data_IF_733281513762
#
_entry.id   IF_733281513762
#
_cell.length_a   1.000
_cell.length_b   1.000
_cell.length_c   1.000
_cell.angle_alpha   90.00
_cell.angle_beta   90.00
_cell.angle_gamma   90.00
#
_symmetry.space_group_name_H-M   'P 1'
#
loop_
_entity.id
_entity.type
_entity.pdbx_description
1 polymer ?
#
# COMPACT_ATOMS: atom_id res chain seq x y z
N UNK A 1 -18.41 -8.51 -16.11
CA UNK A 1 -18.05 -9.37 -16.32
C UNK A 1 -17.08 -9.74 -15.44
N UNK A 2 -17.62 -11.09 -14.87
CA UNK A 2 -17.27 -11.45 -13.53
C UNK A 2 -16.04 -11.73 -12.53
N UNK A 3 -15.70 -11.32 -11.58
CA UNK A 3 -14.59 -11.67 -10.49
C UNK A 3 -14.84 -13.03 -9.75
N UNK A 4 -15.65 -13.53 -10.57
CA UNK A 4 -15.97 -15.45 -9.74
C UNK A 4 -14.72 -16.18 -10.48
N UNK A 5 -14.26 -15.98 -11.57
CA UNK A 5 -14.02 -16.72 -12.62
C UNK A 5 -12.57 -16.96 -12.47
N UNK A 6 -12.07 -15.70 -11.26
CA UNK A 6 -10.62 -15.79 -11.41
C UNK A 6 -9.98 -16.56 -9.94
N UNK A 7 -11.08 -17.61 -9.44
CA UNK A 7 -10.75 -17.95 -8.16
C UNK A 7 -11.11 -19.53 -8.42
N UNK A 8 -11.67 -19.74 -9.42
CA UNK A 8 -12.21 -20.89 -9.62
C UNK A 8 -11.03 -21.91 -10.19
N UNK A 9 -9.94 -21.45 -10.71
CA UNK A 9 -8.71 -21.65 -11.21
C UNK A 9 -7.48 -22.35 -10.15
N UNK A 10 -7.39 -21.62 -9.05
CA UNK A 10 -6.69 -22.04 -7.55
C UNK A 10 -6.92 -23.05 -7.03
N UNK A 11 -8.48 -23.59 -6.92
CA UNK A 11 -8.95 -24.78 -6.39
C UNK A 11 -8.79 -25.67 -7.43
N UNK A 12 -8.90 -25.74 -8.15
CA UNK A 12 -8.91 -26.90 -9.39
C UNK A 12 -7.49 -27.35 -9.07
N UNK A 13 -6.76 -26.63 -9.37
CA UNK A 13 -4.74 -26.56 -9.48
C UNK A 13 -4.17 -27.54 -7.75
N UNK A 14 -4.99 -27.15 -7.06
CA UNK A 14 -4.87 -27.83 -5.65
C UNK A 14 -5.56 -29.19 -5.48
N UNK A 15 -6.83 -29.37 -6.29
CA UNK A 15 -7.68 -30.36 -6.26
C UNK A 15 -6.53 -31.82 -7.06
N UNK A 16 -6.03 -31.34 -8.14
CA UNK A 16 -5.21 -32.09 -9.30
C UNK A 16 -4.17 -32.68 -8.36
N UNK A 17 -3.91 -31.82 -7.72
CA UNK A 17 -1.92 -32.15 -6.73
C UNK A 17 -2.37 -32.41 -5.63
N UNK A 18 -3.71 -33.19 -5.10
CA UNK A 18 -4.42 -33.63 -4.14
C UNK A 18 -4.33 -34.63 -4.53
N UNK A 19 -4.53 -35.05 -6.19
CA UNK A 19 -5.39 -36.37 -6.30
C UNK A 19 -4.12 -36.79 -6.90
N UNK A 20 -3.06 -36.34 -7.47
CA UNK A 20 -1.93 -37.08 -7.58
C UNK A 20 -1.25 -37.45 -6.48
N UNK A 21 -1.24 -36.80 -5.41
CA UNK A 21 -0.52 -37.29 -3.85
C UNK A 21 -1.87 -38.44 -3.50
N UNK A 22 -2.67 -38.77 -3.47
CA UNK A 22 -3.30 -39.82 -3.20
C UNK A 22 -3.18 -41.26 -4.31
N UNK A 23 -3.08 -40.93 -5.79
CA UNK A 23 -2.82 -41.93 -6.62
C UNK A 23 -1.30 -42.21 -6.57
N UNK A 24 -0.12 -41.92 -5.88
CA UNK A 24 1.07 -42.02 -5.48
C UNK A 24 0.73 -42.92 -3.76
N UNK A 25 -0.33 -43.21 -3.25
CA UNK A 25 -0.16 -43.95 -2.07
C UNK A 25 -1.22 -45.24 -2.01
N UNK A 26 -1.93 -45.26 -3.46
CA UNK A 26 -2.52 -46.71 -3.45
C UNK A 26 -2.25 -47.77 -4.20
N UNK A 27 -0.44 -47.36 -4.45
CA UNK A 27 0.06 -48.35 -5.29
C UNK A 27 1.22 -49.25 -4.61
N UNK A 28 0.83 -49.30 -3.46
CA UNK A 28 1.63 -49.51 -2.56
C UNK A 28 1.02 -51.42 -2.04
N UNK A 29 0.17 -52.20 -2.15
CA UNK A 29 -0.24 -53.66 -2.37
C UNK A 29 0.45 -54.50 -2.71
N UNK A 30 2.26 -54.45 -2.72
CA UNK A 30 2.82 -56.25 -2.74
C UNK A 30 4.05 -56.12 -2.16
N UNK A 31 3.70 -55.97 -0.74
CA UNK A 31 4.75 -56.76 0.38
C UNK A 31 5.03 -57.57 0.32
N UNK A 32 6.56 -58.32 -0.19
CA UNK A 32 6.85 -59.31 -0.67
C UNK A 32 7.18 -60.29 1.02
N UNK A 33 6.61 -61.29 1.04
CA UNK A 33 6.48 -62.01 2.08
C UNK A 33 8.09 -62.24 2.61
N UNK A 34 8.72 -61.38 3.78
CA UNK A 34 9.63 -61.30 4.39
C UNK A 34 10.30 -62.28 5.11
N UNK A 35 11.15 -63.50 4.83
CA UNK A 35 11.40 -65.03 5.57
C UNK A 35 11.86 -64.12 6.76
N UNK A 36 11.43 -64.17 7.77
CA UNK A 36 11.94 -63.80 9.32
C UNK A 36 13.64 -64.75 9.78
N UNK A 37 13.69 -65.64 8.81
CA UNK A 37 14.21 -66.80 9.16
C UNK A 37 16.05 -65.70 8.55
N UNK A 38 16.12 -64.91 7.35
CA UNK A 38 16.86 -64.85 7.00
C UNK A 38 17.75 -63.44 7.78
N UNK A 39 16.47 -62.59 8.43
CA UNK A 39 17.02 -61.40 9.22
C UNK A 39 17.62 -62.15 10.83
N UNK A 40 16.74 -62.90 11.21
CA UNK A 40 17.88 -63.44 12.69
C UNK A 40 19.29 -64.22 12.41
N UNK A 41 19.69 -64.52 10.90
CA UNK A 41 20.82 -65.03 10.85
C UNK A 41 21.73 -63.89 10.39
N UNK A 42 21.27 -62.59 9.89
CA UNK A 42 22.02 -61.61 9.61
C UNK A 42 22.47 -61.39 10.75
N UNK A 43 21.52 -60.61 11.75
CA UNK A 43 21.72 -60.73 13.17
C UNK A 43 22.53 -61.00 13.68
N UNK A 44 22.64 -62.26 13.92
CA UNK A 44 23.60 -63.01 14.89
C UNK A 44 24.83 -63.45 14.17
N UNK A 45 25.63 -63.24 12.90
CA UNK A 45 26.30 -63.09 12.10
C UNK A 45 26.53 -61.70 12.66
N UNK A 46 26.97 -60.28 12.50
CA UNK A 46 26.90 -59.15 12.90
C UNK A 46 27.24 -59.01 14.40
N UNK A 47 26.89 -59.67 14.86
CA UNK A 47 26.89 -59.50 16.61
C UNK A 47 28.35 -60.49 16.48
N UNK A 48 28.67 -61.62 15.70
CA UNK A 48 29.78 -62.05 16.13
C UNK A 48 30.68 -61.85 15.56
N UNK A 49 31.01 -60.86 14.25
CA UNK A 49 31.73 -59.75 13.96
C UNK A 49 32.23 -58.42 15.04
N UNK A 50 30.84 -57.98 15.64
CA UNK A 50 31.63 -57.35 16.87
C UNK A 50 31.83 -57.41 18.06
N UNK A 51 32.18 -58.64 18.36
CA UNK A 51 32.77 -59.07 19.49
C UNK A 51 34.43 -59.53 19.57
N UNK A 52 34.48 -59.65 18.21
CA UNK A 52 36.04 -59.99 17.73
C UNK A 52 36.52 -58.93 17.94
N UNK A 53 36.67 -57.86 17.55
CA UNK A 53 37.43 -56.50 17.69
C UNK A 53 37.55 -56.07 19.11
N UNK A 54 36.56 -56.13 19.94
CA UNK A 54 36.84 -55.46 21.40
C UNK A 54 37.65 -56.16 22.26
N UNK A 55 38.55 -56.55 21.70
CA UNK A 55 40.05 -57.85 22.40
C UNK A 55 40.83 -56.62 22.12
N UNK A 56 41.50 -56.16 21.29
CA UNK A 56 42.58 -55.33 21.96
C UNK A 56 42.84 -54.22 22.99
N UNK A 57 43.40 -54.81 23.65
CA UNK A 57 43.97 -53.90 24.95
C UNK A 57 44.27 -52.40 24.66
N UNK A 58 43.26 -51.26 24.61
CA UNK A 58 43.30 -50.05 24.61
C UNK A 58 43.59 -49.65 26.04
N UNK A 59 45.30 -49.41 25.52
CA UNK A 59 45.91 -48.55 26.84
C UNK A 59 45.27 -46.91 27.75
N UNK A 60 44.44 -47.44 28.59
CA UNK A 60 44.04 -46.53 29.30
C UNK A 60 44.31 -45.59 29.26
N UNK A 61 44.99 -44.74 28.56
CA UNK A 61 45.67 -43.23 28.78
C UNK A 61 44.74 -42.30 30.25
N UNK A 62 45.34 -42.66 31.61
CA UNK A 62 44.41 -41.64 32.67
C UNK A 62 44.42 -40.64 31.67
N UNK A 63 43.17 -40.12 32.32
CA UNK A 63 42.49 -38.81 31.51
C UNK A 63 43.21 -38.13 32.70
N UNK A 64 43.96 -37.12 32.11
CA UNK A 64 44.36 -35.73 32.76
C UNK A 64 43.48 -35.20 32.96
N UNK A 65 42.80 -35.54 34.91
CA UNK A 65 41.98 -35.04 35.88
C UNK A 65 42.24 -33.57 35.80
N UNK A 66 41.22 -32.70 34.89
CA UNK A 66 41.43 -31.28 35.09
C UNK A 66 40.68 -31.03 36.20
N UNK A 67 41.51 -30.50 37.24
CA UNK A 67 40.97 -29.71 38.23
C UNK A 67 40.50 -28.39 38.04
N UNK A 68 39.45 -27.88 39.06
CA UNK A 68 38.99 -26.71 38.60
C UNK A 68 39.96 -25.59 38.49
N UNK A 69 41.10 -25.75 38.95
CA UNK A 69 41.83 -24.58 39.29
C UNK A 69 42.95 -24.82 38.61
N UNK A 70 43.00 -25.73 37.04
CA UNK A 70 43.73 -25.83 35.92
C UNK A 70 43.27 -25.51 35.03
N UNK A 71 42.17 -24.13 34.79
CA UNK A 71 41.61 -23.86 33.61
C UNK A 71 43.02 -22.47 33.17
N UNK A 72 42.99 -21.72 32.03
CA UNK A 72 43.39 -21.04 31.45
C UNK A 72 43.04 -19.73 32.76
N UNK A 73 44.23 -19.23 32.96
CA UNK A 73 43.95 -17.96 33.86
C UNK A 73 42.88 -16.72 33.27
N UNK A 74 41.51 -16.66 33.96
CA UNK A 74 40.52 -15.77 32.99
C UNK A 74 41.13 -14.43 32.95
N UNK A 75 41.02 -13.55 32.40
CA UNK A 75 41.54 -12.40 32.11
C UNK A 75 40.34 -11.07 31.89
N UNK A 76 40.16 -10.16 32.26
CA UNK A 76 38.80 -8.91 31.78
C UNK A 76 38.48 -9.32 29.85
N UNK A 77 39.70 -9.60 29.90
CA UNK A 77 39.47 -9.74 27.87
C UNK A 77 38.65 -11.01 27.52
N UNK A 78 38.70 -12.20 28.60
CA UNK A 78 37.90 -13.63 28.27
C UNK A 78 36.92 -13.64 28.86
N UNK A 79 36.14 -12.94 29.23
CA UNK A 79 35.00 -12.61 30.65
C UNK A 79 33.82 -12.41 29.50
N UNK A 80 32.80 -13.29 30.23
CA UNK A 80 31.34 -13.03 29.54
C UNK A 80 30.76 -11.86 29.51
N UNK A 81 30.35 -11.53 28.61
CA UNK A 81 29.73 -9.96 29.08
C UNK A 81 28.17 -10.14 28.97
N UNK A 82 27.74 -10.74 30.32
CA UNK A 82 26.16 -10.61 30.87
C UNK A 82 25.47 -9.73 30.09
N UNK A 83 26.03 -8.51 30.24
CA UNK A 83 24.54 -7.53 29.63
C UNK A 83 24.28 -7.49 28.45
N UNK A 84 25.32 -7.79 27.53
CA UNK A 84 25.26 -7.80 25.81
C UNK A 84 24.90 -9.16 25.21
N UNK A 85 24.90 -10.19 26.47
CA UNK A 85 24.09 -11.45 25.86
C UNK A 85 22.28 -11.03 26.41
N UNK A 86 21.06 -11.77 25.69
CA UNK A 86 20.11 -12.17 25.93
C UNK A 86 19.59 -12.82 27.45
N UNK A 87 19.29 -11.90 27.84
CA UNK A 87 18.91 -12.73 29.64
C UNK A 87 18.17 -14.18 29.12
N UNK A 88 18.49 -15.17 29.52
CA UNK A 88 17.74 -16.51 29.84
C UNK A 88 16.79 -16.44 30.65
N UNK A 89 16.34 -16.09 31.06
CA UNK A 89 15.23 -15.57 31.36
C UNK A 89 13.74 -14.50 32.01
N UNK A 90 14.60 -13.49 30.15
CA UNK A 90 13.78 -12.78 29.61
C UNK A 90 12.69 -13.58 28.94
N UNK A 91 11.58 -13.68 29.15
CA UNK A 91 10.27 -13.77 27.87
C UNK A 91 10.39 -12.89 26.63
N UNK A 92 10.17 -13.47 25.66
CA UNK A 92 9.93 -12.86 24.30
C UNK A 92 8.83 -12.01 25.01
N UNK A 93 8.53 -11.08 23.90
CA UNK A 93 7.25 -10.36 23.72
C UNK A 93 6.64 -11.34 22.50
N UNK A 94 5.27 -12.06 22.87
CA UNK A 94 4.54 -12.57 21.53
C UNK A 94 4.69 -12.49 20.26
N UNK A 95 5.28 -11.67 19.70
CA UNK A 95 5.11 -11.59 18.51
C UNK A 95 7.22 -11.94 18.15
N UNK A 96 8.03 -11.87 19.43
CA UNK A 96 9.16 -12.16 19.05
C UNK A 96 9.70 -14.04 18.87
N UNK A 97 8.42 -14.62 19.59
CA UNK A 97 9.03 -16.27 19.99
C UNK A 97 9.39 -17.09 18.69
N UNK A 98 8.79 -16.19 17.76
CA UNK A 98 9.26 -16.94 16.22
C UNK A 98 10.38 -16.79 15.92
N UNK A 99 10.65 -15.56 16.24
CA UNK A 99 12.55 -15.41 15.45
C UNK A 99 13.45 -15.96 16.47
N UNK A 100 13.35 -15.68 18.04
CA UNK A 100 13.93 -16.35 18.61
C UNK A 100 13.53 -18.26 19.18
N UNK A 101 12.95 -18.57 18.04
CA UNK A 101 12.41 -20.19 18.22
C UNK A 101 13.52 -20.44 17.29
N UNK A 102 13.69 -19.67 15.68
CA UNK A 102 14.40 -19.60 14.83
C UNK A 102 16.02 -19.54 14.97
N UNK A 103 16.26 -18.69 16.39
CA UNK A 103 17.91 -18.23 16.48
C UNK A 103 18.10 -19.32 17.21
N UNK A 104 17.30 -19.80 18.37
CA UNK A 104 18.08 -21.08 19.05
C UNK A 104 17.99 -22.30 18.35
N UNK A 105 17.14 -22.30 17.10
CA UNK A 105 17.80 -23.83 16.61
C UNK A 105 18.69 -23.27 15.47
N UNK A 106 19.49 -22.18 15.03
CA UNK A 106 20.37 -21.67 14.30
C UNK A 106 21.59 -22.08 15.24
N UNK A 107 21.39 -21.16 16.20
CA UNK A 107 22.43 -21.53 17.39
C UNK A 107 22.62 -23.04 17.78
N UNK A 108 21.68 -24.15 18.33
CA UNK A 108 21.96 -25.71 18.06
C UNK A 108 22.60 -25.73 16.98
N UNK A 109 22.18 -25.28 15.75
CA UNK A 109 23.05 -25.88 15.00
C UNK A 109 24.32 -25.66 14.79
N UNK A 110 24.74 -24.30 14.98
CA UNK A 110 26.11 -24.20 14.76
C UNK A 110 27.15 -25.05 16.13
N UNK A 111 26.45 -25.32 17.21
CA UNK A 111 27.11 -26.01 18.14
C UNK A 111 27.25 -26.95 17.98
N UNK A 112 26.35 -27.87 17.25
CA UNK A 112 26.45 -29.00 16.60
C UNK A 112 27.86 -29.29 15.54
N UNK A 113 27.61 -28.41 14.48
CA UNK A 113 28.36 -28.31 13.46
C UNK A 113 29.76 -27.98 13.94
N UNK A 114 29.94 -27.55 14.91
CA UNK A 114 31.58 -27.27 15.79
C UNK A 114 31.72 -28.47 16.85
N UNK A 115 30.78 -29.29 16.88
CA UNK A 115 31.31 -30.54 17.48
C UNK A 115 31.19 -31.93 16.36
N UNK A 116 30.72 -31.94 15.47
CA UNK A 116 30.87 -32.57 14.56
C UNK A 116 32.31 -32.62 13.68
N UNK A 117 33.08 -31.69 13.69
CA UNK A 117 34.43 -31.20 13.09
C UNK A 117 35.51 -31.37 14.42
N UNK A 118 35.22 -31.79 15.89
CA UNK A 118 35.85 -32.05 16.22
C UNK A 118 36.31 -33.56 16.56
N UNK A 119 37.28 -34.06 17.00
CA UNK A 119 37.84 -35.67 17.09
C UNK A 119 36.95 -36.14 18.13
N UNK A 120 36.51 -37.41 17.98
CA UNK A 120 35.78 -38.20 18.73
C UNK A 120 36.46 -38.02 20.31
N UNK A 121 37.20 -38.13 20.61
CA UNK A 121 38.11 -38.12 22.16
C UNK A 121 37.60 -36.44 22.62
N UNK A 122 37.90 -35.17 21.72
CA UNK A 122 37.64 -33.89 22.39
C UNK A 122 35.88 -33.57 22.33
N UNK A 123 35.22 -34.27 22.02
CA UNK A 123 33.63 -34.06 22.05
C UNK A 123 33.33 -34.13 23.58
N UNK A 124 32.79 -33.20 24.08
CA UNK A 124 31.97 -32.91 25.68
C UNK A 124 31.03 -33.92 25.38
N UNK A 125 30.96 -34.64 26.72
CA UNK A 125 30.10 -35.33 27.05
C UNK A 125 28.82 -34.54 27.72
N UNK A 126 27.45 -34.73 27.64
CA UNK A 126 26.76 -33.85 28.28
C UNK A 126 26.80 -33.42 29.90
N UNK A 127 27.34 -34.03 30.42
CA UNK A 127 27.83 -32.85 31.57
C UNK A 127 29.29 -32.15 31.71
N UNK A 128 29.91 -32.77 30.44
CA UNK A 128 30.58 -31.53 29.91
C UNK A 128 30.30 -30.38 29.49
N UNK A 129 29.67 -30.25 29.01
CA UNK A 129 28.70 -28.59 28.47
C UNK A 129 28.34 -27.65 29.83
N UNK A 130 27.96 -28.83 30.53
CA UNK A 130 27.51 -27.61 31.71
C UNK A 130 28.75 -26.96 32.76
N UNK A 131 30.04 -27.76 32.22
CA UNK A 131 31.45 -27.19 33.37
C UNK A 131 32.05 -26.49 32.33
N UNK A 132 31.82 -26.48 30.98
CA UNK A 132 32.91 -25.77 30.20
C UNK A 132 33.04 -24.07 30.59
N UNK A 133 31.74 -23.73 30.31
CA UNK A 133 31.18 -22.11 30.90
C UNK A 133 31.39 -21.42 32.37
N UNK A 134 30.80 -22.57 33.15
CA UNK A 134 31.09 -22.35 34.69
C UNK A 134 31.97 -21.07 35.08
N UNK A 135 33.63 -21.07 34.72
CA UNK A 135 34.07 -20.45 35.11
C UNK A 135 33.69 -18.77 34.54
N UNK A 136 33.82 -19.10 33.18
CA UNK A 136 33.45 -17.79 32.44
C UNK A 136 31.75 -16.94 33.61
N UNK A 137 31.10 -17.34 33.83
CA UNK A 137 29.83 -16.79 34.19
C UNK A 137 30.19 -16.74 36.11
N UNK A 138 31.08 -17.05 36.24
CA UNK A 138 31.49 -16.98 37.98
C UNK A 138 32.81 -15.64 37.97
N UNK A 139 33.11 -15.42 36.61
CA UNK A 139 34.48 -14.64 36.85
C UNK A 139 34.24 -13.57 37.47
N UNK A 140 34.43 -13.01 39.12
CA UNK A 140 34.55 -11.44 39.51
C UNK A 140 35.63 -11.37 39.01
N UNK A 141 35.77 -9.27 39.00
CA UNK A 141 37.18 -9.10 39.30
C UNK A 141 37.76 -9.08 40.58
N UNK A 142 38.71 -9.80 40.62
CA UNK A 142 39.46 -9.37 42.19
C UNK A 142 39.52 -8.12 42.12
N UNK A 143 39.14 -7.81 43.60
CA UNK A 143 39.21 -6.38 43.86
C UNK A 143 40.72 -5.94 44.18
N UNK A 144 41.29 -4.52 43.85
CA UNK A 144 42.42 -4.59 43.85
C UNK A 144 42.58 -4.35 45.30
N UNK A 145 43.67 -5.13 46.07
CA UNK A 145 43.62 -4.61 47.34
C UNK A 145 44.46 -3.31 48.09
N UNK A 146 43.56 -2.30 48.64
CA UNK A 146 43.25 -1.23 48.58
C UNK A 146 43.64 -1.19 50.03
N UNK A 147 45.14 -1.18 50.54
CA UNK A 147 45.33 -1.45 52.00
C UNK A 147 44.18 -0.44 52.72
N UNK A 148 43.89 -0.85 53.72
CA UNK A 148 42.83 0.04 54.63
C UNK A 148 43.76 0.99 55.52
N UNK A 149 43.82 1.89 55.33
CA UNK A 149 44.74 3.51 56.66
C UNK A 149 44.55 2.39 57.66
N UNK A 150 45.23 2.33 58.21
CA UNK A 150 45.69 2.01 59.98
C UNK A 150 45.87 2.99 60.62
N UNK A 151 45.53 3.22 61.41
CA UNK A 151 45.45 4.30 62.72
C UNK A 151 47.39 4.88 62.65
N UNK A 152 47.87 3.73 62.65
CA UNK A 152 49.59 3.56 62.38
C UNK A 152 49.74 4.03 61.13
N UNK A 153 49.29 4.24 60.10
CA UNK A 153 49.72 4.56 58.78
C UNK A 153 49.17 6.24 58.75
N UNK A 154 48.94 6.41 59.67
CA UNK A 154 47.99 8.46 59.84
C UNK A 154 49.46 8.41 60.82
N UNK A 155 49.03 8.27 61.71
CA UNK A 155 50.39 8.01 62.85
C UNK A 155 50.90 7.39 63.64
N UNK A 156 52.46 6.57 63.33
CA UNK A 156 53.30 5.34 63.57
C UNK A 156 53.07 5.41 64.96
N UNK A 157 53.12 6.70 65.84
CA UNK A 157 53.14 6.48 67.67
C UNK A 157 51.87 7.02 68.16
N UNK A 158 51.18 6.42 67.78
CA UNK A 158 49.57 7.38 68.08
C UNK A 158 49.52 6.27 69.66
N UNK A 159 49.63 5.13 69.31
CA UNK A 159 49.62 4.02 70.00
C UNK A 159 50.65 4.33 71.51
N UNK A 160 51.98 4.60 71.19
CA UNK A 160 53.08 4.89 71.86
C UNK A 160 52.56 6.34 73.03
N UNK A 161 51.91 7.15 72.36
CA UNK A 161 51.09 8.69 72.92
C UNK A 161 50.06 8.24 74.00
N UNK A 162 49.37 7.20 73.69
CA UNK A 162 48.33 6.82 74.43
C UNK A 162 48.56 6.09 75.51
N UNK A 163 49.64 4.79 75.33
CA UNK A 163 50.09 4.01 76.57
C UNK A 163 49.74 4.83 77.80
N UNK A 164 49.70 5.16 78.70
CA UNK A 164 49.90 5.26 80.36
C UNK A 164 48.91 6.72 80.56
N UNK A 165 48.07 7.19 79.62
CA UNK A 165 46.81 8.18 80.01
C UNK A 165 45.96 7.27 80.17
N UNK A 166 45.49 7.69 81.75
CA UNK A 166 44.29 7.26 82.32
C UNK A 166 42.93 8.08 81.34
N UNK A 167 41.99 7.30 80.90
CA UNK A 167 40.97 7.75 79.87
C UNK A 167 40.06 8.13 80.71
N UNK A 168 40.09 9.55 80.44
CA UNK A 168 39.42 10.70 81.33
C UNK A 168 37.45 10.21 81.52
N UNK A 169 37.12 9.98 80.06
CA UNK A 169 35.45 9.55 79.97
C UNK A 169 35.56 8.00 80.58
N UNK A 170 34.72 8.15 82.04
CA UNK A 170 34.60 6.96 82.51
C UNK A 170 33.40 6.30 81.90
N UNK A 171 33.57 5.36 81.36
CA UNK A 171 32.81 4.69 80.60
C UNK A 171 30.82 4.26 81.09
N UNK A 172 30.27 5.40 81.07
CA UNK A 172 29.04 4.83 81.52
C UNK A 172 28.32 4.24 80.86
N UNK A 173 28.29 3.03 81.24
CA UNK A 173 26.87 1.57 80.71
C UNK A 173 25.92 2.21 79.86
N UNK A 174 25.04 3.54 80.80
CA UNK A 174 23.98 3.85 80.26
C UNK A 174 23.67 4.51 79.16
N UNK A 175 24.84 5.78 79.26
CA UNK A 175 25.02 6.32 77.38
C UNK A 175 25.27 5.28 76.55
N UNK A 176 26.10 4.04 76.97
CA UNK A 176 26.27 3.45 75.92
C UNK A 176 25.29 2.46 75.61
N UNK A 177 24.61 1.91 76.18
CA UNK A 177 23.25 1.64 75.71
C UNK A 177 22.49 2.56 75.31
N UNK A 178 22.51 3.76 75.51
CA UNK A 178 20.95 4.67 74.64
C UNK A 178 21.65 4.64 73.79
N UNK A 179 22.82 5.20 73.60
CA UNK A 179 23.90 5.50 71.99
C UNK A 179 23.54 4.36 71.10
N UNK A 180 23.34 3.04 71.46
CA UNK A 180 23.35 1.74 70.52
C UNK A 180 21.91 1.53 70.02
N UNK A 181 21.14 2.02 70.83
CA UNK A 181 19.40 1.98 70.96
C UNK A 181 19.00 3.20 69.84
N UNK A 182 19.86 4.25 69.91
CA UNK A 182 19.60 5.24 68.79
C UNK A 182 20.56 5.42 67.74
N UNK A 183 21.37 4.75 68.12
CA UNK A 183 22.29 4.43 66.43
C UNK A 183 21.37 3.14 65.27
N UNK A 184 20.50 2.46 66.44
CA UNK A 184 19.75 1.13 65.74
C UNK A 184 18.66 2.07 65.18
N UNK A 185 17.82 2.96 66.41
CA UNK A 185 16.40 3.77 65.66
C UNK A 185 17.05 4.28 64.61
N UNK A 186 18.11 5.26 64.22
CA UNK A 186 18.73 6.16 63.24
C UNK A 186 18.96 4.80 61.63
N UNK A 187 19.33 4.33 62.04
CA UNK A 187 19.51 2.94 60.90
C UNK A 187 18.56 2.52 60.60
N UNK A 188 17.46 2.11 61.52
CA UNK A 188 16.11 1.82 61.07
C UNK A 188 15.08 3.09 60.07
N UNK A 189 15.37 4.10 60.47
CA UNK A 189 14.89 4.95 59.83
C UNK A 189 15.60 5.56 58.14
N UNK A 190 16.68 5.13 58.53
CA UNK A 190 17.58 5.66 57.22
C UNK A 190 17.34 4.17 56.16
N UNK A 191 17.19 3.32 56.98
CA UNK A 191 16.64 1.72 55.89
C UNK A 191 15.13 1.83 55.44
N UNK A 192 14.23 2.68 56.20
CA UNK A 192 12.91 3.03 55.59
C UNK A 192 12.83 4.29 54.00
N UNK A 193 14.14 5.26 54.75
CA UNK A 193 13.84 6.17 53.56
C UNK A 193 14.57 5.80 52.15
N UNK A 194 15.82 4.72 52.88
CA UNK A 194 16.43 3.83 51.26
C UNK A 194 15.45 3.23 50.67
N UNK A 195 14.66 2.79 51.37
CA UNK A 195 13.24 1.94 50.51
C UNK A 195 12.40 2.42 49.91
N UNK A 196 12.00 3.68 50.39
CA UNK A 196 11.17 4.90 49.62
C UNK A 196 11.67 5.48 48.65
N UNK A 197 13.05 5.59 48.45
CA UNK A 197 13.91 6.55 47.46
C UNK A 197 14.09 5.01 46.43
N UNK A 198 14.19 3.52 46.80
CA UNK A 198 13.88 3.08 45.58
C UNK A 198 12.74 2.59 44.76
N UNK A 199 12.04 2.67 45.95
CA UNK A 199 10.42 2.61 45.20
C UNK A 199 10.08 3.69 44.79
N UNK A 200 10.61 4.78 44.98
CA UNK A 200 10.17 5.95 43.84
C UNK A 200 11.34 5.90 42.54
N UNK A 201 12.62 5.46 42.77
CA UNK A 201 13.08 5.36 41.41
C UNK A 201 12.76 4.68 40.17
N UNK A 202 12.14 3.37 40.86
CA UNK A 202 11.72 2.02 40.24
C UNK A 202 10.52 2.53 39.44
N UNK A 203 9.77 3.70 40.00
CA UNK A 203 8.31 4.34 39.88
C UNK A 203 8.26 5.61 38.39
N UNK A 204 9.78 5.94 39.02
CA UNK A 204 9.92 6.90 37.73
C UNK A 204 10.79 6.11 36.66
N UNK A 205 11.79 5.24 36.65
CA UNK A 205 11.86 4.26 35.60
C UNK A 205 10.85 3.87 34.51
N UNK A 206 9.74 3.23 35.70
CA UNK A 206 8.69 3.34 34.69
C UNK A 206 8.07 3.98 33.91
N UNK A 207 7.58 5.36 34.54
CA UNK A 207 6.95 6.48 34.08
C UNK A 207 8.09 6.38 32.81
N UNK A 208 9.65 6.70 33.08
CA UNK A 208 10.52 7.14 32.03
C UNK A 208 10.04 6.28 30.16
N UNK A 209 9.81 4.76 30.90
CA UNK A 209 9.22 3.69 29.84
C UNK A 209 8.58 4.13 29.02
N UNK A 210 7.59 4.60 29.83
CA UNK A 210 5.88 4.90 29.41
C UNK A 210 5.60 6.12 28.40
N UNK A 211 6.28 7.22 28.83
CA UNK A 211 6.93 8.08 27.87
C UNK A 211 7.41 7.97 27.27
N UNK A 212 8.64 7.37 27.02
CA UNK A 212 9.06 6.69 25.63
C UNK A 212 8.87 6.05 24.54
N UNK A 213 7.67 5.25 24.74
CA UNK A 213 6.60 4.53 23.95
C UNK A 213 5.52 5.29 23.76
N UNK A 214 5.20 6.20 24.61
CA UNK A 214 4.07 7.37 23.74
C UNK A 214 4.42 8.34 23.15
N UNK A 215 5.94 8.76 22.95
CA UNK A 215 6.50 9.13 22.32
C UNK A 215 7.10 8.58 20.63
N UNK A 216 7.60 7.67 20.63
CA UNK A 216 7.94 7.01 19.70
C UNK A 216 6.51 6.30 18.96
N UNK A 217 5.49 6.42 19.17
CA UNK A 217 3.92 6.04 19.21
C UNK A 217 3.50 7.30 18.22
N UNK A 218 3.82 8.67 18.69
CA UNK A 218 3.73 10.13 18.68
C UNK A 218 4.34 10.25 17.09
N UNK A 219 5.56 9.92 17.19
CA UNK A 219 6.35 10.05 15.81
C UNK A 219 6.14 9.18 14.88
N UNK A 220 5.54 8.30 15.11
CA UNK A 220 5.17 7.04 14.27
C UNK A 220 3.57 7.38 13.27
N UNK A 221 2.58 8.26 14.25
CA UNK A 221 1.57 9.09 13.78
C UNK A 221 1.79 10.05 12.89
N UNK A 222 2.92 11.04 13.01
CA UNK A 222 3.21 12.22 12.57
C UNK A 222 3.90 11.91 11.51
N UNK A 223 4.45 11.01 10.56
CA UNK A 223 5.05 10.39 9.92
C UNK A 223 4.21 9.98 9.59
N UNK A 224 3.30 8.81 9.51
CA UNK A 224 2.20 8.14 8.69
C UNK A 224 1.11 9.65 8.37
N UNK A 225 0.85 10.65 9.39
CA UNK A 225 0.10 11.61 9.09
C UNK A 225 0.77 12.71 7.47
N UNK A 226 2.61 12.76 7.92
CA UNK A 226 3.04 13.31 6.70
C UNK A 226 3.24 12.16 5.32
N UNK A 227 3.45 11.20 5.27
CA UNK A 227 3.15 10.63 4.03
C UNK A 227 1.41 10.53 3.55
N UNK A 228 0.60 10.55 4.51
CA UNK A 228 -0.98 10.64 4.08
C UNK A 228 -0.88 12.21 3.43
N UNK A 229 -0.72 13.18 3.21
CA UNK A 229 -0.90 14.53 3.40
C UNK A 229 -0.29 14.82 1.81
N UNK A 230 1.73 14.11 1.73
CA UNK A 230 2.53 13.89 0.70
C UNK A 230 1.41 12.95 -0.47
N UNK A 231 0.93 11.98 0.00
CA UNK A 231 0.01 11.26 -1.17
C UNK A 231 -1.48 11.99 -1.51
N UNK A 232 -2.32 12.80 -1.04
CA UNK A 232 -3.15 13.13 -1.15
C UNK A 232 -2.82 14.60 -2.17
N UNK A 233 -2.09 15.32 -1.61
CA UNK A 233 -1.45 16.78 -1.89
C UNK A 233 -1.14 15.78 -3.41
N UNK A 234 -0.37 15.01 -3.48
CA UNK A 234 0.02 14.01 -5.26
C UNK A 234 -1.55 13.77 -5.46
N UNK A 235 -2.49 13.20 -5.22
CA UNK A 235 -3.43 12.51 -5.88
C UNK A 235 -4.50 14.20 -6.26
N UNK A 236 -4.37 14.76 -5.53
CA UNK A 236 -5.23 16.22 -5.94
C UNK A 236 -4.62 16.69 -7.37
N UNK A 237 -2.86 16.75 -6.96
CA UNK A 237 -2.27 17.37 -8.53
C UNK A 237 -2.68 16.83 -9.58
N UNK A 238 -2.70 15.36 -9.22
CA UNK A 238 -2.84 14.38 -10.68
C UNK A 238 -4.41 14.21 -11.42
N UNK A 239 -5.16 14.64 -10.19
CA UNK A 239 -6.83 14.81 -10.54
C UNK A 239 -7.01 16.09 -11.38
N UNK A 240 -6.32 17.59 -10.81
CA UNK A 240 -6.47 18.96 -11.48
C UNK A 240 -5.85 18.84 -12.60
N UNK A 241 -4.43 18.32 -13.07
CA UNK A 241 -4.11 17.94 -14.51
C UNK A 241 -5.11 17.12 -15.31
N UNK A 242 -5.14 15.74 -15.01
CA UNK A 242 -6.47 15.32 -15.69
C UNK A 242 -7.62 15.99 -16.00
N UNK A 243 -8.42 16.87 -15.50
CA UNK A 243 -9.56 18.03 -15.35
C UNK A 243 -8.78 19.54 -16.32
N UNK A 244 -7.71 19.86 -16.36
CA UNK A 244 -7.25 20.77 -16.97
C UNK A 244 -7.24 20.09 -18.76
N UNK A 245 -6.39 18.41 -18.27
CA UNK A 245 -6.36 18.10 -20.27
C UNK A 245 -7.83 17.75 -20.61
N UNK A 246 -8.95 17.31 -20.21
CA UNK A 246 -10.18 17.34 -20.39
C UNK A 246 -10.75 18.66 -20.73
N UNK A 247 -10.54 19.91 -20.07
CA UNK A 247 -10.99 20.80 -20.20
C UNK A 247 -10.55 21.34 -21.26
N UNK A 248 -9.14 21.38 -21.58
CA UNK A 248 -8.89 21.41 -22.87
C UNK A 248 -9.22 21.22 -23.89
N UNK A 249 -9.80 19.67 -24.14
CA UNK A 249 -10.22 18.55 -24.96
C UNK A 249 -11.61 19.31 -25.35
N UNK A 250 -12.30 19.70 -24.18
CA UNK A 250 -13.84 19.90 -24.17
C UNK A 250 -13.90 21.27 -25.05
N UNK A 251 -12.89 22.37 -24.91
CA UNK A 251 -12.98 23.79 -24.88
C UNK A 251 -12.58 23.74 -26.70
N UNK A 252 -11.75 22.67 -27.28
CA UNK A 252 -11.00 22.48 -28.40
C UNK A 252 -12.27 21.52 -29.72
N UNK A 253 -13.21 20.83 -28.69
CA UNK A 253 -14.47 20.24 -29.45
C UNK A 253 -15.42 21.44 -29.72
N UNK A 254 -15.82 22.11 -28.80
CA UNK A 254 -16.91 23.33 -28.47
C UNK A 254 -16.47 24.55 -29.64
N UNK A 255 -15.21 24.65 -30.07
CA UNK A 255 -14.61 25.64 -30.78
C UNK A 255 -14.95 24.67 -31.89
N UNK A 256 -14.80 23.49 -32.79
CA UNK A 256 -15.21 22.68 -33.62
C UNK A 256 -16.57 23.04 -34.18
N UNK A 257 -17.16 22.40 -32.64
CA UNK A 257 -18.75 22.93 -32.71
C UNK A 257 -19.42 23.98 -33.29
N UNK A 258 -18.81 25.17 -32.85
CA UNK A 258 -18.99 26.77 -33.21
C UNK A 258 -18.87 26.61 -34.47
N UNK A 259 -17.59 26.38 -35.26
CA UNK A 259 -17.31 26.58 -36.58
C UNK A 259 -18.22 25.65 -37.20
N UNK A 260 -18.65 24.68 -36.74
CA UNK A 260 -19.94 24.07 -37.76
C UNK A 260 -21.09 24.36 -37.59
N UNK A 261 -21.64 25.14 -36.37
CA UNK A 261 -22.75 25.80 -36.20
C UNK A 261 -23.03 27.08 -37.09
N UNK A 262 -21.87 27.92 -37.29
CA UNK A 262 -21.53 29.44 -38.17
C UNK A 262 -21.53 28.71 -39.60
N UNK A 263 -21.12 27.64 -39.99
CA UNK A 263 -21.15 26.81 -41.07
C UNK A 263 -22.61 27.18 -41.96
N UNK A 264 -23.40 26.38 -40.63
CA UNK A 264 -24.35 25.75 -40.60
C UNK A 264 -25.65 26.53 -41.11
N UNK A 265 -25.51 27.88 -39.93
CA UNK A 265 -26.14 29.04 -40.37
C UNK A 265 -26.50 29.32 -41.35
N UNK A 266 -25.03 30.04 -41.92
CA UNK A 266 -24.79 30.77 -43.32
C UNK A 266 -25.38 29.60 -44.18
N UNK A 267 -25.22 28.61 -44.18
CA UNK A 267 -25.91 28.04 -45.16
C UNK A 267 -27.81 27.90 -45.04
N UNK A 268 -27.75 27.74 -43.99
CA UNK A 268 -29.64 28.17 -43.60
C UNK A 268 -30.03 29.81 -43.94
N UNK A 269 -29.27 30.75 -43.42
CA UNK A 269 -29.49 32.42 -44.19
C UNK A 269 -29.27 32.27 -45.72
N UNK A 270 -28.17 31.10 -45.99
CA UNK A 270 -28.14 31.76 -47.47
C UNK A 270 -29.28 30.75 -48.97
N UNK A 271 -29.79 29.53 -47.99
CA UNK A 271 -30.88 28.76 -48.48
C UNK A 271 -32.21 29.82 -48.24
N UNK A 272 -32.56 30.56 -47.20
CA UNK A 272 -33.93 31.23 -47.23
C UNK A 272 -34.10 32.20 -48.10
N UNK A 273 -32.54 33.08 -48.10
CA UNK A 273 -32.31 34.17 -49.07
C UNK A 273 -33.02 33.33 -50.65
N UNK A 274 -32.15 32.12 -51.01
CA UNK A 274 -32.89 31.62 -51.96
C UNK A 274 -33.94 31.93 -52.27
N UNK A 275 -34.64 31.28 -51.43
CA UNK A 275 -36.02 30.18 -51.53
C UNK A 275 -36.92 31.97 -51.95
N UNK A 276 -36.80 32.63 -50.39
CA UNK A 276 -37.62 34.34 -51.13
C UNK A 276 -37.39 34.90 -52.14
N UNK A 277 -36.03 34.63 -52.86
CA UNK A 277 -36.31 35.43 -54.14
C UNK A 277 -37.00 34.27 -55.24
N UNK A 278 -36.44 33.07 -54.90
CA UNK A 278 -37.34 32.15 -55.86
C UNK A 278 -39.64 32.29 -55.77
N UNK A 279 -39.65 32.30 -54.68
CA UNK A 279 -40.79 32.65 -54.14
C UNK A 279 -41.77 34.08 -54.89
N UNK A 280 -40.14 35.12 -54.67
CA UNK A 280 -40.61 37.02 -55.48
C UNK A 280 -40.34 36.88 -57.31
N UNK A 281 -39.70 35.40 -57.38
CA UNK A 281 -39.19 35.46 -58.82
C UNK A 281 -40.77 34.56 -59.59
N UNK A 282 -41.20 33.95 -58.31
CA UNK A 282 -42.87 32.81 -58.85
C UNK A 282 -44.21 33.56 -58.94
N UNK A 283 -44.02 34.61 -58.18
CA UNK A 283 -45.13 36.07 -57.67
C UNK A 283 -44.76 36.73 -58.92
N UNK A 284 -44.03 37.16 -59.42
CA UNK A 284 -43.77 38.40 -60.58
C UNK A 284 -44.15 37.55 -61.89
N UNK A 285 -43.81 35.66 -62.22
CA UNK A 285 -43.98 35.19 -63.06
C UNK A 285 -45.94 35.33 -63.21
N UNK A 286 -46.27 34.95 -61.74
CA UNK A 286 -48.13 35.17 -61.88
C UNK A 286 -48.12 36.11 -62.26
N UNK A 287 -48.17 36.92 -61.98
CA UNK A 287 -48.34 38.55 -62.03
C UNK A 287 -48.36 39.10 -63.47
N UNK A 288 -46.99 38.63 -64.06
CA UNK A 288 -47.07 39.12 -65.46
C UNK A 288 -47.70 38.24 -66.41
N UNK A 289 -48.30 36.88 -66.03
CA UNK A 289 -49.03 35.87 -66.30
C UNK A 289 -50.39 36.29 -66.53
N UNK A 290 -50.75 37.09 -65.63
CA UNK A 290 -52.16 37.05 -65.29
C UNK A 290 -52.58 38.77 -66.17
N UNK A 291 -51.75 39.36 -66.39
CA UNK A 291 -51.72 41.05 -66.85
C UNK A 291 -51.19 40.55 -68.85
N UNK A 292 -50.72 39.42 -68.97
CA UNK A 292 -50.38 39.13 -70.38
C UNK A 292 -52.26 38.78 -71.26
N UNK A 293 -52.02 39.72 -72.42
CA UNK A 293 -53.23 39.52 -73.10
C UNK A 293 -54.20 37.70 -72.90
N UNK A 294 -55.49 37.61 -72.94
CA UNK A 294 -56.11 36.35 -72.81
C UNK A 294 -55.67 35.27 -73.94
N UNK A 295 -55.57 36.07 -75.41
CA UNK A 295 -54.67 35.46 -76.15
C UNK A 295 -53.53 34.98 -76.05
N UNK A 296 -52.79 35.26 -75.29
CA UNK A 296 -51.34 34.40 -75.19
C UNK A 296 -51.52 33.37 -74.16
N UNK A 297 -52.61 33.32 -72.90
CA UNK A 297 -52.57 32.53 -72.11
C UNK A 297 -53.06 31.19 -72.41
N UNK A 298 -53.76 31.79 -73.67
CA UNK A 298 -54.98 30.14 -74.03
C UNK A 298 -53.73 29.45 -75.02
N UNK A 299 -52.51 30.03 -75.18
CA UNK A 299 -51.82 29.37 -76.32
C UNK A 299 -50.59 28.51 -75.28
N UNK A 300 -50.34 28.84 -73.74
CA UNK A 300 -49.35 28.75 -73.11
C UNK A 300 -49.97 27.95 -71.52
N UNK A 301 -50.56 26.78 -72.24
CA UNK A 301 -51.49 25.74 -70.86
C UNK A 301 -50.72 25.42 -70.13
N UNK A 302 -49.20 25.33 -70.53
CA UNK A 302 -48.23 24.97 -69.38
C UNK A 302 -47.98 25.52 -68.04
N UNK A 303 -47.99 26.70 -68.37
CA UNK A 303 -48.26 27.95 -67.21
C UNK A 303 -49.42 27.74 -66.08
N UNK A 304 -50.13 28.03 -66.69
CA UNK A 304 -51.64 27.61 -66.28
C UNK A 304 -51.34 26.10 -65.05
N UNK A 305 -51.75 26.54 -63.89
CA UNK A 305 -52.11 25.11 -62.89
C UNK A 305 -53.37 24.50 -63.23
N UNK A 306 -54.43 25.71 -64.01
CA UNK A 306 -55.64 24.95 -63.93
C UNK A 306 -56.43 26.20 -64.98
N UNK A 307 -56.78 25.57 -66.10
CA UNK A 307 -57.67 26.07 -67.59
C UNK A 307 -59.19 26.04 -67.27
N UNK A 308 -59.47 25.89 -65.94
CA UNK A 308 -60.95 25.72 -65.58
C UNK A 308 -61.33 26.66 -64.82
N UNK A 309 -60.10 27.65 -64.19
CA UNK A 309 -59.87 28.67 -62.73
C UNK A 309 -60.42 30.12 -63.67
N UNK A 310 -60.28 30.13 -64.76
CA UNK A 310 -59.92 31.77 -66.00
C UNK A 310 -61.10 32.38 -65.34
N UNK A 311 -62.10 32.05 -65.22
CA UNK A 311 -63.47 32.64 -64.81
C UNK A 311 -63.72 33.16 -63.27
N UNK A 312 -62.81 32.10 -62.40
CA UNK A 312 -63.29 32.47 -60.71
C UNK A 312 -61.92 33.12 -60.37
N UNK A 313 -60.60 33.52 -60.83
CA UNK A 313 -59.79 34.14 -61.02
C UNK A 313 -59.78 35.85 -60.54
N UNK A 314 -60.91 36.67 -60.86
CA UNK A 314 -61.08 37.90 -61.07
C UNK A 314 -61.75 38.43 -59.51
N UNK A 315 -61.81 37.22 -58.61
CA UNK A 315 -62.78 37.59 -57.54
C UNK A 315 -62.21 37.32 -56.55
N UNK A 316 -61.09 36.52 -56.81
CA UNK A 316 -60.69 36.25 -55.07
C UNK A 316 -59.26 37.47 -54.95
N UNK A 317 -59.28 38.15 -54.09
CA UNK A 317 -58.69 39.02 -53.54
C UNK A 317 -57.06 38.70 -52.93
N UNK A 318 -57.02 37.57 -52.81
CA UNK A 318 -56.24 36.62 -52.25
C UNK A 318 -55.16 35.78 -53.12
N UNK A 319 -55.32 35.96 -54.45
CA UNK A 319 -54.14 34.79 -55.36
C UNK A 319 -52.93 35.07 -54.78
N UNK A 320 -51.95 36.13 -54.24
CA UNK A 320 -50.97 35.74 -53.46
C UNK A 320 -51.12 35.62 -52.11
N UNK A 321 -52.01 35.37 -51.65
CA UNK A 321 -51.19 34.92 -50.12
C UNK A 321 -50.98 34.00 -50.00
N UNK A 322 -51.07 32.87 -50.98
CA UNK A 322 -49.57 31.32 -50.68
C UNK A 322 -48.57 32.13 -50.75
N UNK A 323 -48.38 33.30 -51.23
CA UNK A 323 -46.87 34.10 -51.24
C UNK A 323 -46.12 34.43 -50.34
N UNK A 324 -47.27 34.88 -49.75
CA UNK A 324 -46.81 35.45 -48.13
C UNK A 324 -47.03 34.67 -47.49
N UNK A 325 -46.06 33.98 -46.51
CA UNK A 325 -45.68 33.06 -45.70
C UNK A 325 -46.22 34.48 -44.23
N UNK A 326 -46.77 34.41 -43.50
CA UNK A 326 -46.64 34.96 -42.07
C UNK A 326 -45.24 35.21 -41.36
N UNK A 327 -44.59 36.33 -41.13
CA UNK A 327 -43.69 36.43 -40.24
C UNK A 327 -43.36 35.54 -39.10
N UNK A 328 -44.43 35.16 -38.64
CA UNK A 328 -44.32 33.78 -37.75
C UNK A 328 -44.25 32.37 -38.11
N UNK A 329 -42.92 32.44 -37.69
CA UNK A 329 -41.74 30.70 -37.26
C UNK A 329 -42.46 29.48 -37.59
N UNK A 330 -42.81 29.56 -39.09
CA UNK A 330 -43.32 28.13 -39.34
C UNK A 330 -42.05 27.99 -39.83
N UNK A 331 -40.86 27.16 -39.15
CA UNK A 331 -40.02 26.37 -39.16
C UNK A 331 -40.16 25.55 -40.66
N UNK A 332 -39.33 25.62 -41.89
CA UNK A 332 -39.45 25.28 -43.08
C UNK A 332 -38.90 24.34 -42.92
N UNK A 333 -39.93 23.18 -43.54
CA UNK A 333 -39.54 21.39 -42.83
C UNK A 333 -38.43 21.02 -44.29
N UNK A 334 -38.11 19.87 -43.79
CA UNK A 334 -37.05 19.27 -44.85
C UNK A 334 -37.66 18.90 -46.00
N UNK A 335 -39.08 18.36 -45.92
CA UNK A 335 -39.97 18.19 -46.79
C UNK A 335 -40.54 19.51 -47.91
N UNK A 336 -40.39 20.78 -47.32
CA UNK A 336 -40.96 21.59 -48.17
C UNK A 336 -39.46 22.21 -48.82
N UNK A 337 -38.44 22.14 -48.89
CA UNK A 337 -36.96 22.23 -49.69
C UNK A 337 -37.50 20.76 -50.54
N UNK A 338 -37.43 19.62 -50.39
CA UNK A 338 -37.39 18.87 -50.91
C UNK A 338 -38.48 19.56 -52.23
N UNK A 339 -39.73 19.74 -52.27
CA UNK A 339 -40.61 19.86 -52.93
C UNK A 339 -40.00 20.99 -53.99
N UNK A 340 -39.74 22.33 -53.07
CA UNK A 340 -38.97 23.39 -54.48
C UNK A 340 -38.15 23.03 -54.84
N UNK A 341 -36.91 22.61 -54.27
CA UNK A 341 -36.20 21.38 -55.38
C UNK A 341 -36.75 20.67 -56.48
N UNK A 342 -37.92 19.84 -56.54
CA UNK A 342 -38.48 19.30 -57.42
C UNK A 342 -39.20 20.07 -58.50
N UNK A 343 -40.07 21.35 -57.73
CA UNK A 343 -40.41 22.00 -58.65
C UNK A 343 -39.24 23.12 -59.77
N UNK A 344 -38.08 23.22 -59.13
CA UNK A 344 -36.92 23.69 -59.73
C UNK A 344 -36.66 22.62 -61.24
N UNK A 345 -36.26 21.91 -60.51
CA UNK A 345 -35.63 20.72 -61.34
C UNK A 345 -36.69 20.55 -62.61
N UNK A 346 -38.18 20.78 -62.51
CA UNK A 346 -39.11 20.54 -63.43
C UNK A 346 -39.52 21.77 -63.89
N UNK A 347 -39.06 22.84 -63.92
CA UNK A 347 -39.10 23.98 -64.17
C UNK A 347 -39.16 24.40 -65.37
N UNK A 348 -40.03 24.38 -66.75
CA UNK A 348 -39.66 24.85 -67.99
C UNK A 348 -39.31 26.51 -67.88
N UNK A 349 -38.33 26.52 -69.10
CA UNK A 349 -37.95 28.18 -69.37
C UNK A 349 -39.28 28.91 -69.21
N UNK A 350 -39.47 30.17 -68.57
CA UNK A 350 -40.48 30.95 -68.34
C UNK A 350 -40.30 31.97 -69.72
N UNK A 351 -41.64 31.51 -70.62
CA UNK A 351 -41.68 32.39 -72.00
C UNK A 351 -42.75 33.20 -71.22
N UNK A 352 -41.98 34.53 -71.00
CA UNK A 352 -43.19 35.78 -70.56
C UNK A 352 -43.35 37.24 -72.19
N UNK A 353 -44.46 36.65 -72.15
CA UNK A 353 -45.01 38.08 -73.08
C UNK A 353 -44.37 39.18 -73.13
N UNK A 354 -44.22 40.12 -72.01
CA UNK A 354 -43.49 41.39 -71.79
C UNK A 354 -42.31 41.10 -71.54
N UNK A 355 -41.48 41.88 -72.82
CA UNK A 355 -39.91 41.87 -72.86
C UNK A 355 -39.40 43.07 -72.14
N UNK A 356 -40.19 43.81 -71.96
CA UNK A 356 -39.50 45.48 -71.32
C UNK A 356 -40.08 45.72 -70.56
N UNK A 357 -40.00 46.61 -69.53
CA UNK A 357 -40.85 47.15 -68.64
C UNK A 357 -42.10 48.06 -69.54
N UNK A 358 -41.41 48.91 -70.26
CA UNK A 358 -42.47 50.22 -70.49
C UNK A 358 -43.64 49.59 -70.92
N UNK A 359 -43.35 48.26 -71.96
CA UNK A 359 -44.98 47.64 -72.49
C UNK A 359 -46.06 47.20 -71.16
N UNK A 360 -45.50 47.07 -69.60
CA UNK A 360 -46.16 46.96 -68.56
C UNK A 360 -47.04 48.69 -68.71
N UNK A 361 -46.09 49.03 -68.06
CA UNK A 361 -46.86 50.39 -67.83
C UNK A 361 -47.82 51.18 -68.78
N UNK A 362 -47.61 50.86 -69.91
CA UNK A 362 -48.95 51.63 -70.93
C UNK A 362 -50.36 50.08 -71.06
N UNK A 363 -50.17 49.43 -70.45
CA UNK A 363 -51.38 48.21 -69.97
C UNK A 363 -51.75 49.22 -68.91
N UNK A 364 -51.65 49.66 -67.75
CA UNK A 364 -51.78 50.08 -66.63
C UNK A 364 -51.92 52.07 -67.03
N UNK A 365 -52.13 52.75 -67.94
CA UNK A 365 -52.85 53.76 -68.24
C UNK A 365 -53.82 54.08 -68.81
N UNK A 366 -54.50 52.56 -69.62
CA UNK A 366 -55.62 52.81 -69.76
C UNK A 366 -56.51 52.51 -68.90
#
# INVERSE_FOLDING_TARGET
>A
MNKKDKRKGSRSDMIEQLQVLFDSTSSLEAVPDFDRSVIEEQAKRRFKQSTRHFSQKKKILFDKRKYFTDNPRMNDENRRNLRDEPSWYGYPKDMEEFAQNIMIKAWRNDIRLKELAMKCQDKPSYQGRFRLDMVNRLYVKEPKHIPMKTVLDVDSKYFETIEGRPNPERFSLREYIDTVRETLRIKIAIGYRDDEIMLIEENLTMEQKMINIINHNYQNYVNAFEVFLFKDHHNSMAILEECEKTSTKAIERYEEYKLAAKKYASMKSALYFSEEKWRDCKMYQEFLFNMSPVRFRLAHPAQSKNVDTIAEDIMDDDIFAKYKIALDDAELTLSDIKEIANECQSACPADIYFKEPSELVEVFRL
#
